data_IF_300674207474
#
_entry.id   IF_300674207474
#
_cell.length_a   1.000
_cell.length_b   1.000
_cell.length_c   1.000
_cell.angle_alpha   90.00
_cell.angle_beta   90.00
_cell.angle_gamma   90.00
#
_symmetry.space_group_name_H-M   'P 1'
#
loop_
_entity.id
_entity.type
_entity.pdbx_description
1 polymer ?
#
# COMPACT_ATOMS: atom_id res chain seq x y z
N UNK A 1 22.05 86.67 21.46
CA UNK A 1 21.15 86.20 20.74
C UNK A 1 19.40 86.19 21.01
N UNK A 2 18.72 86.58 20.24
CA UNK A 2 17.26 86.79 21.24
C UNK A 2 16.98 86.18 19.61
N UNK A 3 16.56 84.43 19.82
CA UNK A 3 16.47 83.59 19.02
C UNK A 3 14.94 82.06 19.18
N UNK A 4 14.26 82.44 18.26
CA UNK A 4 13.27 81.21 18.11
C UNK A 4 13.69 80.11 16.83
N UNK A 5 13.21 78.82 17.25
CA UNK A 5 13.61 77.85 16.52
C UNK A 5 12.27 77.04 16.37
N UNK A 6 12.30 76.63 14.85
CA UNK A 6 10.97 75.90 14.68
C UNK A 6 11.45 74.64 13.45
N UNK A 7 10.62 73.68 14.25
CA UNK A 7 10.30 72.23 13.44
C UNK A 7 9.45 72.33 12.35
N UNK A 8 9.04 72.09 10.98
CA UNK A 8 7.90 71.96 10.39
C UNK A 8 8.19 71.01 9.11
N UNK A 9 6.81 70.81 8.93
CA UNK A 9 7.01 69.76 7.49
C UNK A 9 5.50 69.13 7.16
N UNK A 10 5.27 68.17 6.01
CA UNK A 10 4.56 67.33 5.79
C UNK A 10 5.12 66.04 5.95
N UNK A 11 4.49 65.67 7.30
CA UNK A 11 4.36 64.20 7.61
C UNK A 11 2.88 63.39 7.70
N UNK A 12 3.39 61.95 7.32
CA UNK A 12 2.38 60.81 7.10
C UNK A 12 0.71 61.57 7.33
N UNK A 13 0.54 62.26 8.71
CA UNK A 13 -0.83 63.17 8.28
C UNK A 13 -1.10 64.47 7.93
N UNK A 14 -0.35 64.77 7.18
CA UNK A 14 -0.40 65.86 6.75
C UNK A 14 0.92 67.49 7.43
N UNK A 15 0.55 68.64 7.30
CA UNK A 15 1.34 69.93 7.69
C UNK A 15 1.30 69.65 9.63
N UNK A 16 2.45 70.29 9.43
CA UNK A 16 2.41 69.97 11.70
C UNK A 16 4.20 70.93 12.05
N UNK A 17 3.77 71.49 12.80
CA UNK A 17 5.11 72.28 13.14
C UNK A 17 5.45 72.30 14.53
N UNK A 18 6.33 72.83 15.09
CA UNK A 18 6.81 73.15 16.68
C UNK A 18 7.71 73.76 16.98
N UNK A 19 6.83 74.78 17.69
CA UNK A 19 6.14 75.36 17.99
C UNK A 19 4.67 75.55 17.14
N UNK A 20 4.24 74.97 17.71
CA UNK A 20 2.32 75.29 16.75
C UNK A 20 1.82 76.90 17.28
N UNK A 21 1.98 77.54 16.25
CA UNK A 21 1.64 79.18 16.22
C UNK A 21 1.63 79.65 15.11
N UNK A 22 1.19 80.96 15.17
CA UNK A 22 0.76 81.93 13.57
C UNK A 22 1.73 82.04 12.65
N UNK A 23 3.31 81.27 12.94
CA UNK A 23 4.11 81.18 11.76
C UNK A 23 3.68 79.93 10.55
N UNK A 24 2.73 79.22 10.89
CA UNK A 24 2.68 78.27 9.95
C UNK A 24 2.41 78.84 8.26
N UNK A 25 2.19 79.73 8.40
CA UNK A 25 1.64 80.51 6.88
C UNK A 25 2.70 81.24 6.15
N UNK A 26 4.15 81.30 7.05
CA UNK A 26 5.41 81.70 6.86
C UNK A 26 5.76 80.62 5.68
N UNK A 27 5.66 78.99 6.67
CA UNK A 27 6.46 77.58 6.39
C UNK A 27 6.23 76.97 5.35
N UNK A 28 4.47 77.30 5.22
CA UNK A 28 3.77 76.42 4.12
C UNK A 28 4.25 77.82 2.97
N UNK A 29 4.50 78.96 3.06
CA UNK A 29 4.97 79.70 1.89
C UNK A 29 6.37 78.78 1.40
N UNK A 30 7.02 79.32 2.51
CA UNK A 30 8.76 78.51 2.25
C UNK A 30 8.71 77.31 1.51
N UNK A 31 7.62 76.33 1.98
CA UNK A 31 7.90 75.45 0.96
C UNK A 31 6.55 75.08 -0.29
N UNK A 32 6.01 75.79 -0.52
CA UNK A 32 5.49 76.37 -1.79
C UNK A 32 6.02 77.28 -2.82
N UNK A 33 7.43 77.16 -2.09
CA UNK A 33 8.13 78.30 -2.90
C UNK A 33 9.78 76.91 -3.06
N UNK A 34 9.44 75.96 -2.74
CA UNK A 34 9.92 74.86 -3.17
C UNK A 34 10.59 74.50 -4.93
N UNK A 35 11.93 74.51 -5.09
CA UNK A 35 12.23 74.32 -6.54
C UNK A 35 13.49 73.11 -6.06
N UNK A 36 13.95 72.88 -5.29
CA UNK A 36 15.24 71.72 -5.28
C UNK A 36 15.04 70.81 -3.80
N UNK A 37 15.47 69.92 -3.82
CA UNK A 37 15.38 68.98 -2.82
C UNK A 37 15.89 69.13 -1.62
N UNK A 38 16.89 70.77 -1.61
CA UNK A 38 17.47 71.40 -0.39
C UNK A 38 17.33 72.65 -0.92
N UNK A 39 16.44 73.35 0.23
CA UNK A 39 16.57 75.13 -0.09
C UNK A 39 17.07 75.76 1.35
N UNK A 40 16.73 77.19 1.14
CA UNK A 40 17.07 77.97 2.28
C UNK A 40 15.90 79.15 1.85
N UNK A 41 14.99 79.38 2.55
CA UNK A 41 14.11 79.95 2.35
C UNK A 41 14.35 81.34 3.34
N UNK A 42 14.27 82.63 2.83
CA UNK A 42 14.38 84.05 4.04
C UNK A 42 13.57 84.84 3.71
N UNK A 43 12.69 84.86 5.17
CA UNK A 43 12.07 85.99 5.18
C UNK A 43 12.11 87.01 5.87
N UNK A 44 11.73 88.12 5.55
CA UNK A 44 12.12 89.48 6.92
C UNK A 44 10.61 89.64 7.08
N UNK A 45 10.38 90.01 8.56
CA UNK A 45 9.16 90.43 8.78
C UNK A 45 8.87 92.03 9.87
N UNK A 46 9.53 92.63 9.16
CA UNK A 46 9.84 94.06 10.29
C UNK A 46 10.99 94.02 10.64
N UNK A 47 11.41 93.33 11.93
CA UNK A 47 12.57 93.52 13.08
C UNK A 47 13.04 91.99 12.89
N UNK A 48 11.98 90.78 12.35
CA UNK A 48 12.40 89.52 12.57
C UNK A 48 13.07 88.86 11.24
N UNK A 49 14.17 88.20 11.17
CA UNK A 49 14.39 87.85 9.88
C UNK A 49 14.38 85.83 10.41
N UNK A 50 13.45 85.55 9.49
CA UNK A 50 13.16 83.34 9.11
C UNK A 50 14.15 83.24 8.29
N UNK A 51 14.87 82.45 8.75
CA UNK A 51 15.93 81.33 8.18
C UNK A 51 15.59 79.92 7.99
N UNK A 52 14.33 79.84 7.13
CA UNK A 52 13.84 78.77 6.94
C UNK A 52 14.58 77.53 6.10
N UNK A 53 15.19 76.07 6.41
CA UNK A 53 15.55 75.45 5.59
C UNK A 53 14.77 74.20 5.05
N UNK A 54 14.62 74.00 4.17
CA UNK A 54 13.55 72.29 3.26
C UNK A 54 14.31 71.79 2.95
N UNK A 55 14.20 70.34 3.60
CA UNK A 55 14.34 69.24 2.74
C UNK A 55 13.30 68.37 2.26
N UNK A 56 13.56 67.78 0.97
CA UNK A 56 12.29 67.18 0.09
C UNK A 56 12.62 65.52 0.99
N UNK A 57 11.51 65.17 1.05
CA UNK A 57 11.81 63.57 1.16
C UNK A 57 11.11 62.75 -0.03
N UNK A 58 11.03 61.68 0.33
CA UNK A 58 10.58 60.86 -0.98
C UNK A 58 9.19 61.03 -0.43
N UNK A 59 8.10 60.33 -1.77
CA UNK A 59 6.16 60.63 -1.57
C UNK A 59 5.87 62.32 -1.53
N UNK A 60 6.59 63.10 -1.69
CA UNK A 60 5.98 64.38 -1.59
C UNK A 60 6.25 64.85 -0.22
N UNK A 61 6.62 64.21 0.64
CA UNK A 61 7.12 65.15 2.14
C UNK A 61 8.13 65.59 2.39
N UNK A 62 8.73 66.58 3.49
CA UNK A 62 9.36 67.02 3.73
C UNK A 62 9.21 67.77 5.10
N UNK A 63 10.58 68.01 5.71
CA UNK A 63 10.63 68.45 6.77
C UNK A 63 11.62 69.90 6.36
N UNK A 64 11.77 70.55 7.58
CA UNK A 64 12.10 71.46 7.51
C UNK A 64 12.43 72.42 9.07
N UNK A 65 13.64 73.38 8.90
CA UNK A 65 14.14 74.04 10.00
C UNK A 65 14.20 75.55 10.06
N UNK A 66 13.41 76.19 11.02
CA UNK A 66 13.57 77.78 11.11
C UNK A 66 14.03 77.93 12.07
N UNK A 67 15.26 79.02 11.82
CA UNK A 67 15.95 79.71 12.78
C UNK A 67 15.34 81.08 12.80
N UNK A 68 14.87 82.22 13.78
CA UNK A 68 14.22 83.43 13.47
C UNK A 68 14.75 84.66 14.13
N UNK A 69 15.41 85.45 13.71
CA UNK A 69 16.76 86.25 14.71
C UNK A 69 15.73 87.53 14.30
N UNK A 70 15.91 88.15 15.85
CA UNK A 70 15.34 90.10 16.49
C UNK A 70 16.61 90.95 16.23
N UNK A 71 16.46 91.33 15.30
CA UNK A 71 17.08 92.73 15.01
C UNK A 71 18.85 92.73 14.30
N UNK A 72 18.78 91.56 13.94
CA UNK A 72 20.00 90.63 13.00
C UNK A 72 19.77 90.35 12.36
N UNK A 73 20.56 90.56 10.99
CA UNK A 73 20.68 89.28 9.72
C UNK A 73 22.63 88.69 9.52
N UNK A 74 22.35 87.49 8.95
CA UNK A 74 23.84 86.68 8.62
C UNK A 74 24.08 87.27 7.48
N UNK A 75 25.40 86.95 7.75
CA UNK A 75 26.49 87.85 6.31
C UNK A 75 26.58 86.17 5.87
N UNK A 76 26.90 85.10 6.16
CA UNK A 76 27.05 84.14 5.44
C UNK A 76 26.01 82.96 5.34
N UNK A 77 24.62 83.31 5.05
CA UNK A 77 23.79 82.12 4.40
C UNK A 77 24.09 80.53 3.57
N UNK A 78 25.29 80.97 3.38
CA UNK A 78 25.47 79.08 2.73
C UNK A 78 25.90 78.38 4.44
N UNK A 79 26.57 78.91 5.27
CA UNK A 79 27.00 78.68 6.20
C UNK A 79 26.01 77.39 6.84
N UNK A 80 24.35 78.37 6.65
CA UNK A 80 23.08 77.46 7.50
C UNK A 80 23.01 75.88 6.90
N UNK A 81 23.54 75.64 5.54
CA UNK A 81 23.51 74.21 4.85
C UNK A 81 24.54 73.48 5.58
N UNK A 82 25.26 73.67 5.66
CA UNK A 82 25.98 72.48 6.72
C UNK A 82 25.48 72.62 7.90
N UNK A 83 25.27 73.58 8.86
CA UNK A 83 24.28 73.43 10.35
C UNK A 83 23.44 72.12 9.70
N UNK A 84 22.12 72.67 9.08
CA UNK A 84 20.64 72.26 8.28
C UNK A 84 20.98 70.61 8.29
N UNK A 85 22.14 70.35 7.60
CA UNK A 85 22.48 68.72 6.71
C UNK A 85 22.97 68.17 7.84
N UNK A 86 23.37 68.59 8.56
CA UNK A 86 24.19 68.06 9.87
C UNK A 86 23.38 67.45 10.97
N UNK A 87 22.02 68.47 11.19
CA UNK A 87 21.10 68.14 12.19
C UNK A 87 19.83 66.82 11.03
N UNK A 88 20.03 67.20 10.25
CA UNK A 88 19.30 65.83 9.31
C UNK A 88 19.84 64.95 8.79
N UNK A 89 21.17 64.77 9.30
CA UNK A 89 22.09 63.26 9.67
C UNK A 89 21.60 62.95 10.61
N UNK A 90 21.80 63.83 11.86
CA UNK A 90 21.64 63.28 13.40
C UNK A 90 20.04 62.65 13.37
N UNK A 91 19.57 63.07 12.75
CA UNK A 91 18.00 62.61 13.03
C UNK A 91 17.59 61.48 12.23
N UNK A 92 18.20 61.35 11.32
CA UNK A 92 18.06 59.79 10.31
C UNK A 92 18.60 59.08 11.33
N UNK A 93 19.93 58.98 11.78
CA UNK A 93 20.88 58.34 12.37
C UNK A 93 20.19 58.02 13.62
N UNK A 94 19.30 58.36 14.68
CA UNK A 94 18.93 58.08 15.57
C UNK A 94 17.17 57.90 15.18
N UNK A 95 16.99 58.42 14.33
CA UNK A 95 15.50 57.59 13.96
C UNK A 95 14.51 58.39 14.42
N UNK A 96 14.84 59.66 15.09
CA UNK A 96 13.45 60.21 15.51
C UNK A 96 12.58 60.75 15.33
N UNK A 97 12.56 61.77 13.88
CA UNK A 97 11.35 62.35 13.48
C UNK A 97 11.29 61.80 11.78
N UNK A 98 12.52 61.17 11.48
CA UNK A 98 12.67 60.96 9.89
C UNK A 98 13.67 59.77 10.17
N UNK A 99 13.46 58.95 9.80
CA UNK A 99 14.23 57.31 9.14
C UNK A 99 14.87 56.80 7.95
N UNK A 100 15.75 56.19 7.84
CA UNK A 100 15.87 55.26 6.56
C UNK A 100 15.37 54.42 6.50
N UNK A 101 14.51 54.05 5.52
CA UNK A 101 13.48 52.65 4.95
C UNK A 101 14.96 52.00 4.52
N UNK A 102 14.05 50.78 4.22
CA UNK A 102 14.62 49.32 3.91
C UNK A 102 15.62 49.76 2.74
N UNK A 103 14.93 50.79 1.96
CA UNK A 103 16.16 50.70 0.30
C UNK A 103 16.75 52.03 0.92
N UNK A 104 16.82 51.97 1.61
CA UNK A 104 18.15 53.50 2.33
C UNK A 104 17.53 55.06 1.74
N UNK A 105 15.94 55.16 1.56
CA UNK A 105 15.28 56.32 1.34
C UNK A 105 14.94 57.10 3.13
N UNK A 106 14.62 58.53 3.01
CA UNK A 106 14.72 59.07 4.09
C UNK A 106 12.94 59.02 3.97
N UNK A 107 12.73 58.75 4.81
CA UNK A 107 10.74 58.75 5.28
C UNK A 107 10.71 59.17 6.60
N UNK A 108 9.39 59.79 6.93
CA UNK A 108 8.60 59.93 7.95
C UNK A 108 8.41 59.28 9.13
N UNK A 109 9.11 59.40 10.17
CA UNK A 109 9.00 58.26 11.50
C UNK A 109 7.60 58.20 12.27
N UNK A 110 6.95 59.74 11.90
CA UNK A 110 6.33 60.43 13.01
C UNK A 110 5.03 60.84 12.30
N UNK A 111 3.73 60.87 12.99
CA UNK A 111 2.67 61.34 12.08
C UNK A 111 2.60 62.87 12.08
N UNK A 112 2.88 63.35 13.09
CA UNK A 112 2.55 64.91 13.68
C UNK A 112 3.55 65.23 14.82
N UNK A 113 4.10 66.62 14.53
CA UNK A 113 5.09 67.44 15.52
C UNK A 113 4.81 67.14 16.64
N UNK A 114 3.51 67.94 16.96
CA UNK A 114 2.74 68.31 18.32
C UNK A 114 2.73 67.07 19.08
N UNK A 115 2.65 65.51 18.75
CA UNK A 115 2.76 64.63 19.40
C UNK A 115 3.87 63.96 19.89
N UNK A 116 4.72 64.26 19.55
CA UNK A 116 6.33 64.05 19.70
C UNK A 116 6.98 65.29 19.60
N UNK A 117 6.64 66.10 21.11
CA UNK A 117 7.38 66.86 21.67
C UNK A 117 8.73 66.58 21.91
N UNK A 118 9.31 65.27 22.66
CA UNK A 118 10.31 65.40 23.46
C UNK A 118 11.09 65.15 22.59
N UNK A 119 10.76 64.44 21.28
CA UNK A 119 11.53 64.30 19.98
C UNK A 119 12.23 65.92 19.55
N UNK A 120 11.44 66.27 19.63
CA UNK A 120 11.59 68.27 18.75
C UNK A 120 12.30 68.44 19.78
N UNK A 121 11.79 68.66 20.90
CA UNK A 121 12.93 69.71 21.79
C UNK A 121 14.15 69.32 21.76
N UNK A 122 15.15 68.14 21.82
CA UNK A 122 16.50 67.80 21.78
C UNK A 122 17.34 68.57 20.11
N UNK A 123 15.94 68.78 18.96
CA UNK A 123 16.56 68.99 17.64
C UNK A 123 16.21 70.67 17.80
N UNK A 124 15.59 70.87 18.64
CA UNK A 124 15.09 72.27 18.65
C UNK A 124 17.27 73.03 19.43
N UNK A 125 16.93 72.60 20.40
CA UNK A 125 18.13 72.69 21.32
C UNK A 125 19.41 72.78 20.47
N UNK A 126 19.45 71.49 19.51
CA UNK A 126 20.68 71.53 18.95
C UNK A 126 21.34 72.68 17.82
N UNK A 127 19.61 72.81 17.05
CA UNK A 127 19.91 74.05 16.45
C UNK A 127 20.07 75.29 16.88
N UNK A 128 19.70 75.33 18.05
CA UNK A 128 19.98 76.61 18.75
C UNK A 128 21.16 76.71 19.41
N UNK A 129 21.90 75.69 20.00
CA UNK A 129 23.26 75.89 20.14
C UNK A 129 24.00 75.49 18.82
N UNK A 130 24.06 75.17 17.74
CA UNK A 130 24.76 75.46 16.39
C UNK A 130 24.56 76.36 16.02
N UNK A 131 23.32 77.29 15.89
CA UNK A 131 23.22 78.65 15.57
C UNK A 131 24.16 79.49 16.09
N UNK A 132 24.20 79.53 17.28
CA UNK A 132 25.40 80.24 18.25
C UNK A 132 26.23 80.11 18.26
N UNK A 133 27.02 79.21 17.01
CA UNK A 133 27.97 79.57 16.53
C UNK A 133 28.21 80.41 15.87
N UNK A 134 27.32 80.71 14.97
CA UNK A 134 27.54 81.82 14.28
C UNK A 134 26.98 83.03 14.73
N UNK A 135 26.88 83.00 15.77
CA UNK A 135 26.87 84.59 16.17
C UNK A 135 27.48 85.85 15.46
N UNK A 136 28.77 85.53 15.57
CA UNK A 136 29.84 86.24 15.16
C UNK A 136 29.42 86.54 13.51
N UNK A 137 28.98 86.01 12.80
CA UNK A 137 28.46 86.56 11.47
C UNK A 137 27.36 86.76 11.13
N UNK A 138 26.47 87.44 12.27
CA UNK A 138 25.36 88.09 12.21
C UNK A 138 25.68 89.90 12.19
N UNK A 139 25.26 90.35 11.71
CA UNK A 139 24.68 91.90 11.55
C UNK A 139 23.57 92.63 12.44
N UNK A 140 23.74 93.66 12.39
CA UNK A 140 22.44 94.45 12.60
C UNK A 140 21.38 94.68 11.16
N UNK A 141 20.36 94.53 11.46
CA UNK A 141 19.50 94.44 10.44
C UNK A 141 19.57 96.14 9.89
N UNK A 142 19.45 96.74 9.06
CA UNK A 142 19.68 98.36 8.26
C UNK A 142 17.66 98.32 8.66
N UNK A 143 17.12 99.52 8.03
CA UNK A 143 15.87 99.59 8.47
C UNK A 143 15.02 99.30 7.40
N UNK A 144 13.62 99.43 7.51
CA UNK A 144 12.99 98.27 6.33
C UNK A 144 12.91 99.44 5.36
N UNK A 145 13.23 98.72 3.91
CA UNK A 145 12.49 99.83 2.65
C UNK A 145 11.44 99.01 2.60
N UNK A 146 10.14 100.27 2.64
CA UNK A 146 8.95 100.26 2.26
C UNK A 146 8.58 100.55 0.74
N UNK A 147 9.82 100.78 -0.39
CA UNK A 147 9.47 100.52 -1.54
C UNK A 147 9.67 99.24 -2.18
N UNK A 148 9.82 98.46 -1.40
CA UNK A 148 9.69 96.83 -2.08
C UNK A 148 8.31 96.42 -1.50
N UNK A 149 8.09 95.73 -2.45
CA UNK A 149 6.69 94.55 -1.89
C UNK A 149 7.53 93.57 -1.10
N UNK A 150 6.72 93.50 0.40
CA UNK A 150 6.49 92.65 0.98
C UNK A 150 6.55 90.75 0.74
N UNK A 151 6.03 90.81 -0.21
CA UNK A 151 5.65 89.30 -1.39
C UNK A 151 6.78 89.53 -2.61
N UNK A 152 7.50 90.35 -2.61
CA UNK A 152 9.00 90.24 -3.79
C UNK A 152 9.69 89.24 -3.45
N UNK A 153 9.95 88.77 -4.21
CA UNK A 153 10.87 87.06 -4.40
C UNK A 153 12.22 87.33 -5.33
N UNK A 154 13.35 86.51 -4.84
CA UNK A 154 14.35 86.81 -5.53
C UNK A 154 14.84 84.98 -5.02
N UNK A 155 15.40 85.12 -6.36
CA UNK A 155 15.84 82.64 -6.76
C UNK A 155 17.51 83.27 -6.57
N UNK A 156 18.20 82.14 -5.98
CA UNK A 156 19.29 82.10 -6.38
C UNK A 156 19.57 80.31 -5.95
N UNK A 157 21.28 80.39 -6.38
CA UNK A 157 21.59 79.40 -6.01
C UNK A 157 22.93 79.60 -5.14
N UNK A 158 23.52 78.41 -4.41
CA UNK A 158 24.75 78.31 -3.69
C UNK A 158 25.73 78.81 -4.45
N UNK A 159 25.83 78.70 -6.08
CA UNK A 159 26.97 79.44 -6.24
C UNK A 159 27.02 80.77 -6.94
N UNK A 160 25.71 81.62 -6.43
CA UNK A 160 25.47 82.91 -6.59
C UNK A 160 26.69 83.83 -5.93
N UNK A 161 26.92 85.21 -5.80
CA UNK A 161 27.38 85.54 -4.99
C UNK A 161 26.77 86.01 -3.76
N UNK A 162 27.61 85.91 -2.70
CA UNK A 162 27.29 85.93 -1.39
C UNK A 162 26.63 87.21 -0.32
N UNK A 163 27.22 88.02 -1.51
CA UNK A 163 26.88 89.51 -1.35
C UNK A 163 25.51 89.65 -1.67
N UNK A 164 25.24 89.45 -3.20
CA UNK A 164 24.23 89.71 -3.48
C UNK A 164 22.59 88.89 -2.91
N UNK A 165 23.16 87.37 -2.01
CA UNK A 165 21.91 86.99 -1.43
C UNK A 165 21.56 87.70 -0.50
N UNK A 166 22.68 87.90 0.55
CA UNK A 166 22.77 88.62 1.74
C UNK A 166 22.01 90.03 2.01
N UNK A 167 22.41 90.90 0.55
CA UNK A 167 21.45 91.86 -0.05
C UNK A 167 20.22 91.83 -0.01
N UNK A 168 19.68 90.53 -1.02
CA UNK A 168 18.50 90.13 -1.34
C UNK A 168 17.62 89.66 0.36
N UNK A 169 18.35 89.15 0.99
CA UNK A 169 17.71 88.54 2.30
C UNK A 169 16.65 89.59 3.18
N UNK A 170 17.50 91.07 3.14
CA UNK A 170 16.87 92.19 3.88
C UNK A 170 16.52 93.06 3.04
N UNK A 171 16.54 93.09 1.70
CA UNK A 171 15.74 93.63 1.31
C UNK A 171 14.55 93.40 0.54
N UNK A 172 14.22 92.37 0.21
CA UNK A 172 13.07 91.68 -0.30
C UNK A 172 12.38 90.80 0.45
N UNK A 173 10.90 90.99 0.30
CA UNK A 173 10.11 89.96 1.02
C UNK A 173 10.74 88.30 1.20
N UNK A 174 11.29 87.81 0.37
CA UNK A 174 11.65 86.23 0.34
C UNK A 174 12.83 86.35 -0.58
N UNK A 175 13.73 85.63 -0.21
CA UNK A 175 14.99 85.32 -0.95
C UNK A 175 15.05 83.70 -0.95
N UNK A 176 14.84 83.28 -1.71
CA UNK A 176 15.39 81.56 -1.93
C UNK A 176 16.79 81.53 -2.31
N UNK A 177 17.54 80.48 -1.72
CA UNK A 177 18.60 80.26 -2.02
C UNK A 177 18.54 78.35 -1.98
N UNK A 178 18.77 78.23 -3.35
CA UNK A 178 18.52 76.16 -4.00
C UNK A 178 20.10 75.66 -3.92
N UNK A 179 19.63 74.48 -3.59
CA UNK A 179 21.05 73.61 -3.48
C UNK A 179 20.30 72.16 -3.95
N UNK A 180 20.93 71.88 -5.19
CA UNK A 180 20.25 70.75 -6.05
C UNK A 180 20.97 69.65 -5.46
N UNK A 181 22.25 69.84 -5.40
CA UNK A 181 23.30 68.63 -5.15
C UNK A 181 24.33 69.11 -4.22
N UNK A 182 25.16 67.83 -3.38
CA UNK A 182 25.95 67.57 -2.53
C UNK A 182 25.15 68.22 -0.93
N UNK A 183 24.20 67.98 -0.49
CA UNK A 183 23.40 68.04 0.34
C UNK A 183 23.03 66.84 1.47
N UNK A 184 24.03 65.85 0.98
CA UNK A 184 24.07 64.83 1.73
C UNK A 184 25.43 64.99 2.28
N UNK A 185 25.46 65.00 4.08
CA UNK A 185 27.03 64.31 4.45
C UNK A 185 27.46 63.23 3.89
N UNK A 186 28.87 62.51 3.69
CA UNK A 186 29.45 62.09 3.33
C UNK A 186 29.03 60.72 4.26
N UNK A 187 28.39 61.26 5.10
CA UNK A 187 28.06 59.97 6.54
C UNK A 187 26.73 59.58 5.84
N UNK A 188 25.87 60.07 5.52
CA UNK A 188 24.67 60.00 4.76
C UNK A 188 24.95 58.98 4.20
N UNK A 189 25.26 59.71 2.83
CA UNK A 189 25.75 58.60 1.68
C UNK A 189 25.74 57.09 1.42
N UNK A 190 26.95 57.28 2.77
CA UNK A 190 27.75 55.82 3.01
C UNK A 190 26.66 54.83 3.11
N UNK A 191 25.49 55.26 4.74
CA UNK A 191 24.32 54.59 5.18
C UNK A 191 23.56 54.60 4.32
N UNK A 192 23.09 55.11 3.13
CA UNK A 192 22.12 55.06 2.27
C UNK A 192 22.58 53.78 1.16
N UNK A 193 24.18 53.83 0.90
CA UNK A 193 24.72 53.01 0.13
C UNK A 193 24.65 51.88 0.58
N UNK A 194 25.29 51.47 1.88
CA UNK A 194 24.59 50.23 2.93
C UNK A 194 23.52 49.33 2.80
N UNK A 195 22.41 50.50 3.18
CA UNK A 195 20.98 49.92 3.24
C UNK A 195 20.48 49.22 1.99
N UNK A 196 20.84 50.32 0.07
CA UNK A 196 20.76 50.03 -1.25
C UNK A 196 21.26 48.29 -1.31
N UNK A 197 22.76 48.43 -0.82
CA UNK A 197 23.10 47.48 -1.18
C UNK A 197 22.44 46.16 -0.66
N UNK A 198 22.28 46.32 0.93
CA UNK A 198 21.18 45.52 1.87
C UNK A 198 20.28 44.89 0.88
N UNK A 199 19.40 45.54 1.04
CA UNK A 199 18.14 45.02 0.18
C UNK A 199 18.08 44.86 -1.10
N UNK A 200 19.27 45.06 -1.72
CA UNK A 200 19.10 44.00 -3.22
C UNK A 200 19.47 42.93 -2.92
N UNK A 201 20.66 42.69 -2.17
CA UNK A 201 20.90 41.28 -1.66
C UNK A 201 20.29 40.22 -0.92
N UNK A 202 19.07 40.94 0.06
CA UNK A 202 17.65 40.26 0.44
C UNK A 202 16.64 40.31 -0.29
N UNK A 203 16.67 40.90 -1.46
CA UNK A 203 15.38 40.66 -2.73
C UNK A 203 16.12 39.44 -3.47
N UNK A 204 17.37 39.67 -3.88
CA UNK A 204 18.11 38.51 -5.05
C UNK A 204 18.18 36.86 -3.75
N UNK A 205 18.63 36.88 -2.97
CA UNK A 205 18.41 35.79 -1.98
C UNK A 205 17.66 35.42 -1.56
N UNK A 206 16.50 36.38 -1.38
CA UNK A 206 15.12 36.06 -1.65
C UNK A 206 14.21 35.20 -2.90
N UNK A 207 14.77 35.16 -3.68
CA UNK A 207 14.46 34.99 -5.21
C UNK A 207 15.18 33.73 -5.55
N UNK A 208 16.23 33.50 -5.13
CA UNK A 208 17.16 32.51 -4.89
C UNK A 208 16.41 31.11 -4.17
N UNK A 209 16.14 31.54 -3.21
CA UNK A 209 15.22 30.52 -1.66
C UNK A 209 13.97 29.74 -2.58
N UNK A 210 12.91 31.03 -2.64
CA UNK A 210 12.02 30.30 -3.65
C UNK A 210 12.13 29.22 -4.68
N UNK A 211 13.34 29.59 -5.81
CA UNK A 211 13.77 29.04 -6.79
C UNK A 211 13.95 27.79 -6.42
N UNK A 212 14.74 27.66 -5.34
CA UNK A 212 15.13 26.39 -4.49
C UNK A 212 14.68 25.68 -4.38
N UNK A 213 13.13 26.23 -3.37
CA UNK A 213 12.55 25.54 -2.77
C UNK A 213 11.59 25.08 -4.01
N UNK A 214 11.00 25.51 -5.06
CA UNK A 214 10.46 24.64 -5.96
C UNK A 214 11.05 23.70 -6.56
N UNK A 215 12.41 23.60 -6.79
CA UNK A 215 13.20 22.47 -7.07
C UNK A 215 13.32 21.50 -6.46
N UNK A 216 13.53 21.71 -5.11
CA UNK A 216 13.44 20.81 -4.33
C UNK A 216 11.96 20.15 -4.07
N UNK A 217 11.28 20.96 -4.10
CA UNK A 217 9.42 20.36 -4.06
C UNK A 217 9.54 19.41 -5.68
N UNK A 218 9.82 19.79 -6.07
CA UNK A 218 9.49 19.34 -8.16
C UNK A 218 10.29 17.60 -7.96
N UNK A 219 11.63 17.65 -7.31
CA UNK A 219 12.65 16.50 -7.04
C UNK A 219 11.63 15.23 -5.71
N UNK A 220 11.12 16.21 -4.78
CA UNK A 220 10.54 15.42 -3.57
C UNK A 220 9.26 14.60 -4.57
N UNK A 221 8.69 15.48 -5.36
CA UNK A 221 7.64 14.39 -6.52
C UNK A 221 7.95 13.74 -7.23
N UNK A 222 9.09 13.62 -8.04
CA UNK A 222 9.63 12.84 -9.02
C UNK A 222 10.14 11.87 -8.31
N UNK A 223 11.25 11.79 -6.89
CA UNK A 223 11.52 10.40 -5.96
C UNK A 223 10.08 9.83 -5.37
N UNK A 224 9.42 10.45 -5.10
CA UNK A 224 7.90 9.68 -4.78
C UNK A 224 7.30 9.35 -6.03
N UNK A 225 7.19 9.65 -6.85
CA UNK A 225 6.64 9.12 -8.35
C UNK A 225 7.53 7.87 -9.15
N UNK A 226 8.96 7.84 -8.88
CA UNK A 226 9.76 6.99 -9.38
C UNK A 226 9.59 5.57 -7.95
N UNK A 227 9.08 5.49 -6.68
CA UNK A 227 9.00 4.90 -5.79
C UNK A 227 7.93 3.90 -6.44
N UNK A 228 7.24 4.97 -6.34
CA UNK A 228 5.78 4.26 -7.00
C UNK A 228 5.95 3.26 -8.39
N UNK A 229 6.56 3.40 -9.41
CA UNK A 229 7.00 3.22 -10.71
C UNK A 229 7.86 2.07 -10.32
N UNK A 230 8.60 1.84 -9.42
CA UNK A 230 9.80 0.83 -8.87
C UNK A 230 8.62 -0.62 -8.26
N UNK A 231 7.51 0.24 -7.45
CA UNK A 231 7.03 -1.14 -6.61
C UNK A 231 5.17 -1.75 -8.00
N UNK A 232 5.55 -0.63 -8.97
CA UNK A 232 4.73 -1.40 -10.11
C UNK A 232 5.19 -2.18 -10.84
N UNK A 233 6.41 -1.80 -11.29
CA UNK A 233 7.29 -2.94 -11.83
C UNK A 233 7.74 -4.11 -11.49
N UNK A 234 7.86 -4.50 -10.11
CA UNK A 234 7.83 -5.20 -9.18
C UNK A 234 7.10 -6.22 -9.07
N UNK A 235 5.31 -5.47 -8.98
CA UNK A 235 4.59 -6.38 -9.15
C UNK A 235 4.31 -6.73 -10.54
N UNK A 236 4.42 -6.30 -11.63
CA UNK A 236 4.23 -6.99 -12.80
C UNK A 236 5.31 -8.14 -13.32
N UNK A 237 6.37 -8.15 -12.54
CA UNK A 237 6.94 -9.33 -12.41
C UNK A 237 6.83 -10.62 -12.05
N UNK A 238 6.48 -10.30 -10.82
CA UNK A 238 5.84 -11.29 -10.11
C UNK A 238 4.43 -11.82 -10.50
N UNK A 239 3.57 -11.15 -11.04
CA UNK A 239 2.14 -11.88 -12.12
C UNK A 239 3.07 -12.34 -13.25
N UNK A 240 4.04 -11.85 -14.03
CA UNK A 240 3.95 -12.63 -14.94
C UNK A 240 4.84 -14.56 -14.87
N UNK A 241 5.73 -14.01 -13.57
CA UNK A 241 6.21 -15.22 -12.80
C UNK A 241 5.38 -16.11 -12.24
N UNK A 242 4.30 -15.94 -11.40
CA UNK A 242 3.15 -16.60 -11.36
C UNK A 242 2.36 -17.31 -12.34
N UNK A 243 2.11 -16.59 -13.50
CA UNK A 243 1.56 -17.13 -14.74
C UNK A 243 2.22 -17.92 -15.39
N UNK A 244 3.48 -18.17 -15.33
CA UNK A 244 4.34 -18.92 -15.94
C UNK A 244 4.36 -20.28 -15.16
N UNK A 245 3.99 -19.78 -14.06
CA UNK A 245 4.19 -20.99 -12.91
C UNK A 245 2.78 -22.17 -12.85
N UNK A 246 1.67 -20.99 -13.22
CA UNK A 246 0.42 -21.85 -13.09
C UNK A 246 -0.08 -22.56 -14.46
N UNK A 247 1.07 -21.39 -15.52
CA UNK A 247 0.77 -22.58 -16.81
C UNK A 247 1.38 -23.87 -16.38
N UNK A 248 2.88 -24.15 -15.95
CA UNK A 248 3.48 -25.13 -15.90
C UNK A 248 2.70 -26.42 -14.95
N UNK A 249 1.82 -26.01 -13.74
CA UNK A 249 1.37 -26.43 -13.22
C UNK A 249 -0.17 -27.36 -13.45
N UNK A 250 -0.87 -26.38 -14.98
CA UNK A 250 -2.07 -26.73 -15.30
C UNK A 250 -1.56 -27.94 -16.50
N UNK A 251 -0.23 -27.60 -16.87
CA UNK A 251 -0.19 -28.96 -18.33
C UNK A 251 0.24 -30.23 -17.22
N UNK A 252 1.18 -29.95 -15.90
CA UNK A 252 1.66 -31.39 -15.34
C UNK A 252 0.30 -32.26 -15.03
N UNK A 253 -0.76 -31.14 -14.52
CA UNK A 253 -1.95 -31.76 -14.09
C UNK A 253 -3.03 -32.09 -15.54
N UNK A 254 -2.59 -31.85 -16.33
CA UNK A 254 -3.28 -32.45 -17.81
C UNK A 254 -2.41 -33.71 -17.97
N UNK A 255 -1.14 -33.60 -17.87
CA UNK A 255 -0.41 -34.82 -18.50
C UNK A 255 -0.82 -36.27 -17.11
N UNK A 256 -1.05 -35.73 -15.88
CA UNK A 256 -1.69 -36.71 -14.83
C UNK A 256 -3.19 -36.92 -15.16
N UNK A 257 -3.75 -36.05 -15.48
CA UNK A 257 -5.49 -36.55 -16.10
C UNK A 257 -5.42 -37.70 -16.92
N UNK A 258 -4.42 -37.13 -18.19
CA UNK A 258 -4.56 -38.35 -19.55
C UNK A 258 -4.04 -39.64 -18.95
N UNK A 259 -3.14 -39.73 -17.94
CA UNK A 259 -2.53 -40.93 -17.39
C UNK A 259 -3.33 -41.60 -16.59
N UNK A 260 -4.26 -41.13 -15.95
CA UNK A 260 -5.30 -41.67 -15.10
C UNK A 260 -6.72 -42.15 -15.46
N UNK A 261 -6.68 -41.15 -17.13
CA UNK A 261 -7.84 -41.66 -17.91
C UNK A 261 -7.64 -43.33 -18.23
N UNK A 262 -6.04 -43.39 -18.84
CA UNK A 262 -5.71 -44.07 -19.70
C UNK A 262 -5.70 -45.67 -19.00
N UNK A 263 -5.56 -45.38 -17.50
CA UNK A 263 -5.68 -46.15 -16.45
C UNK A 263 -6.74 -46.84 -16.22
N UNK A 264 -7.72 -46.03 -15.96
CA UNK A 264 -9.04 -46.27 -16.05
C UNK A 264 -9.77 -47.16 -16.94
N UNK A 265 -9.50 -46.51 -18.35
CA UNK A 265 -9.58 -47.40 -19.57
C UNK A 265 -8.96 -48.71 -19.32
N UNK A 266 -7.87 -49.24 -19.30
CA UNK A 266 -7.03 -50.19 -19.18
C UNK A 266 -8.02 -51.27 -17.59
N UNK A 267 -8.52 -50.21 -16.46
CA UNK A 267 -8.97 -51.39 -15.75
C UNK A 267 -10.67 -51.59 -15.93
N UNK A 268 -11.01 -50.83 -17.01
CA UNK A 268 -12.48 -51.01 -17.14
C UNK A 268 -12.16 -52.57 -18.56
N UNK A 269 -11.17 -52.53 -19.40
CA UNK A 269 -11.03 -53.26 -20.12
C UNK A 269 -10.72 -54.77 -19.67
N UNK A 270 -10.34 -54.52 -18.26
CA UNK A 270 -10.06 -55.63 -17.34
C UNK A 270 -10.79 -56.36 -16.72
N UNK A 271 -11.92 -55.56 -16.47
CA UNK A 271 -13.15 -55.98 -15.97
C UNK A 271 -13.66 -56.21 -16.82
N UNK A 272 -14.22 -55.88 -17.75
CA UNK A 272 -14.72 -56.71 -19.00
C UNK A 272 -14.90 -57.96 -19.46
N UNK A 273 -13.10 -58.30 -19.33
CA UNK A 273 -12.94 -59.65 -19.64
C UNK A 273 -13.20 -60.96 -18.00
N UNK A 274 -13.36 -59.93 -17.09
CA UNK A 274 -13.80 -61.45 -16.00
C UNK A 274 -14.49 -61.24 -16.02
N UNK A 275 -15.63 -60.27 -16.60
CA UNK A 275 -16.78 -60.56 -16.57
C UNK A 275 -17.22 -61.82 -17.38
N UNK A 276 -16.66 -61.68 -18.40
CA UNK A 276 -17.09 -62.90 -19.69
C UNK A 276 -16.54 -64.01 -18.98
N UNK A 277 -15.59 -63.89 -18.14
CA UNK A 277 -14.90 -65.14 -17.66
C UNK A 277 -15.48 -65.71 -16.50
N UNK A 278 -16.17 -64.64 -15.80
CA UNK A 278 -17.87 -65.35 -14.58
C UNK A 278 -18.74 -65.45 -15.21
N UNK A 279 -19.46 -64.97 -16.19
CA UNK A 279 -20.70 -65.75 -17.53
C UNK A 279 -20.55 -67.07 -17.33
N UNK A 280 -19.34 -67.54 -18.04
CA UNK A 280 -18.76 -68.42 -18.49
C UNK A 280 -18.92 -69.68 -17.52
N UNK A 281 -17.60 -68.82 -16.20
CA UNK A 281 -18.07 -70.56 -14.90
C UNK A 281 -19.61 -70.09 -14.76
N UNK A 282 -19.85 -69.64 -14.49
CA UNK A 282 -21.91 -69.60 -14.28
C UNK A 282 -22.51 -70.54 -14.50
N UNK A 283 -22.01 -70.36 -16.41
CA UNK A 283 -22.83 -71.45 -17.60
C UNK A 283 -22.51 -72.72 -17.09
N UNK A 284 -20.65 -73.27 -16.66
CA UNK A 284 -20.64 -74.35 -16.08
C UNK A 284 -21.13 -74.84 -15.07
N UNK A 285 -21.51 -74.38 -14.27
CA UNK A 285 -21.71 -74.46 -12.89
C UNK A 285 -23.58 -74.98 -13.19
N UNK A 286 -24.08 -74.94 -13.99
CA UNK A 286 -25.33 -74.95 -13.87
C UNK A 286 -25.65 -76.05 -14.86
N UNK A 287 -24.88 -76.54 -15.80
CA UNK A 287 -24.21 -77.78 -16.32
C UNK A 287 -24.44 -78.92 -15.44
N UNK A 288 -23.11 -78.23 -14.10
CA UNK A 288 -22.80 -79.45 -13.35
C UNK A 288 -23.95 -79.98 -12.50
N UNK A 289 -24.88 -78.65 -12.10
CA UNK A 289 -25.55 -79.09 -11.46
C UNK A 289 -26.77 -80.24 -12.19
N UNK A 290 -27.10 -79.70 -13.30
CA UNK A 290 -28.02 -80.76 -14.25
C UNK A 290 -27.55 -82.33 -14.43
N UNK A 291 -25.95 -82.42 -14.61
CA UNK A 291 -25.52 -83.79 -14.40
C UNK A 291 -25.67 -84.05 -12.63
N UNK A 292 -25.79 -83.84 -11.87
CA UNK A 292 -26.05 -84.13 -10.56
C UNK A 292 -27.32 -84.52 -10.44
N UNK A 293 -28.10 -84.13 -10.55
CA UNK A 293 -29.45 -84.07 -10.49
C UNK A 293 -30.05 -85.40 -11.53
N UNK A 294 -29.66 -85.55 -12.47
CA UNK A 294 -30.19 -86.87 -13.33
C UNK A 294 -28.93 -88.20 -12.60
N UNK A 295 -27.94 -87.95 -12.02
CA UNK A 295 -27.60 -89.48 -11.35
C UNK A 295 -28.23 -89.77 -10.53
N UNK A 296 -28.74 -88.65 -9.08
CA UNK A 296 -29.55 -89.02 -8.17
C UNK A 296 -31.10 -90.06 -8.46
N UNK A 297 -31.50 -89.10 -9.06
CA UNK A 297 -33.06 -89.91 -10.02
C UNK A 297 -32.52 -91.56 -10.73
N UNK A 298 -31.67 -91.87 -11.54
CA UNK A 298 -31.04 -93.14 -11.64
C UNK A 298 -30.62 -94.42 -10.23
N UNK A 299 -30.58 -93.67 -9.38
CA UNK A 299 -29.80 -94.47 -7.79
C UNK A 299 -31.03 -94.61 -7.36
N UNK A 300 -32.04 -93.66 -7.30
CA UNK A 300 -33.48 -94.09 -6.39
C UNK A 300 -34.26 -94.94 -7.28
N UNK A 301 -34.42 -95.24 -8.85
CA UNK A 301 -35.07 -95.80 -9.49
C UNK A 301 -34.48 -97.15 -9.45
N UNK A 302 -33.16 -97.53 -9.45
CA UNK A 302 -32.47 -98.58 -8.81
C UNK A 302 -32.26 -99.35 -7.63
N UNK A 303 -32.61 -98.88 -6.59
CA UNK A 303 -32.48 -99.56 -5.22
C UNK A 303 -34.17 -99.67 -5.07
N UNK A 304 -35.09 -99.13 -5.59
CA UNK A 304 -36.63 -99.77 -5.75
C UNK A 304 -36.52 -101.24 -6.48
N UNK A 305 -36.03 -101.58 -7.46
CA UNK A 305 -35.66 -102.94 -8.34
C UNK A 305 -35.41 -104.18 -7.31
N UNK A 306 -34.24 -103.42 -6.47
CA UNK A 306 -33.23 -104.83 -5.61
C UNK A 306 -34.35 -104.91 -4.50
N UNK A 307 -35.68 -104.47 -3.96
CA UNK A 307 -35.83 -104.31 -2.72
C UNK A 307 -37.13 -105.23 -3.15
N UNK A 308 -37.67 -105.44 -4.72
CA UNK A 308 -38.82 -106.22 -5.29
C UNK A 308 -38.34 -107.45 -5.18
N UNK A 309 -36.43 -107.86 -5.56
CA UNK A 309 -36.57 -109.31 -5.91
C UNK A 309 -36.11 -109.78 -4.57
N UNK A 310 -35.43 -109.56 -3.41
CA UNK A 310 -35.87 -109.97 -2.25
C UNK A 310 -36.77 -110.08 -0.95
N UNK A 311 -37.78 -110.07 -1.57
CA UNK A 311 -39.18 -110.08 -1.16
C UNK A 311 -39.43 -111.73 -1.18
N UNK A 312 -38.88 -112.69 -2.38
CA UNK A 312 -39.40 -114.01 -2.70
C UNK A 312 -38.26 -115.03 -2.01
N UNK A 313 -36.98 -114.43 -1.86
CA UNK A 313 -36.07 -115.44 -1.26
C UNK A 313 -34.93 -114.56 -0.10
N UNK A 314 -34.60 -115.06 1.17
CA UNK A 314 -34.00 -114.30 2.06
C UNK A 314 -32.61 -114.04 1.78
N UNK A 315 -32.41 -114.26 0.54
CA UNK A 315 -30.75 -113.68 -0.48
C UNK A 315 -30.78 -114.05 -1.62
N UNK A 316 -30.22 -113.75 -2.45
CA UNK A 316 -30.22 -114.20 -3.92
C UNK A 316 -28.70 -115.09 -3.74
N UNK A 317 -28.85 -115.99 -5.04
CA UNK A 317 -27.31 -117.02 -4.70
C UNK A 317 -26.84 -116.15 -6.13
N UNK A 318 -25.77 -115.61 -6.22
CA UNK A 318 -25.04 -114.82 -7.53
C UNK A 318 -24.60 -115.93 -8.70
N UNK A 319 -23.99 -116.70 -7.66
CA UNK A 319 -22.92 -117.85 -8.39
C UNK A 319 -23.28 -119.51 -7.12
N UNK A 320 -22.75 -120.32 -8.14
CA UNK A 320 -22.73 -121.33 -7.27
C UNK A 320 -21.65 -122.76 -8.47
N UNK A 321 -21.11 -123.26 -7.07
CA UNK A 321 -19.95 -124.31 -7.73
C UNK A 321 -20.50 -125.42 -7.18
N UNK A 322 -20.27 -126.96 -7.33
CA UNK A 322 -20.50 -128.09 -6.67
C UNK A 322 -18.90 -128.70 -6.84
N UNK A 323 -19.00 -129.57 -6.01
CA UNK A 323 -17.50 -130.48 -5.89
C UNK A 323 -18.48 -131.79 -5.48
N UNK A 324 -17.62 -133.01 -5.46
CA UNK A 324 -17.85 -134.49 -4.55
C UNK A 324 -17.94 -134.15 -3.53
N UNK A 325 -17.90 -133.24 -2.03
CA UNK A 325 -18.08 -132.83 -0.78
C UNK A 325 -18.29 -131.88 -0.87
N UNK A 326 -18.71 -130.65 -1.33
CA UNK A 326 -19.30 -129.48 -1.03
C UNK A 326 -20.03 -128.77 -2.15
N UNK A 327 -21.27 -128.17 -1.52
CA UNK A 327 -21.53 -126.66 -2.61
C UNK A 327 -21.46 -125.31 -2.28
N UNK A 328 -20.75 -124.87 -2.87
CA UNK A 328 -20.28 -123.42 -2.63
C UNK A 328 -21.35 -122.43 -3.16
N UNK A 329 -21.84 -121.25 -3.18
CA UNK A 329 -21.76 -120.21 -3.51
C UNK A 329 -21.62 -118.88 -2.98
N UNK A 330 -22.20 -117.62 -3.82
CA UNK A 330 -21.95 -116.75 -3.36
C UNK A 330 -23.41 -116.02 -3.05
N UNK A 331 -23.39 -115.21 -2.39
CA UNK A 331 -24.80 -114.26 -2.16
C UNK A 331 -25.02 -113.15 -2.27
N UNK A 332 -26.20 -112.45 -2.07
CA UNK A 332 -26.63 -111.06 -1.89
C UNK A 332 -27.69 -111.07 -0.81
N UNK A 333 -27.85 -110.31 0.36
CA UNK A 333 -28.79 -110.00 1.41
C UNK A 333 -28.87 -108.69 1.30
N UNK A 334 -29.99 -108.17 1.78
CA UNK A 334 -30.23 -107.07 2.00
C UNK A 334 -30.51 -106.64 3.42
N UNK A 335 -30.44 -107.40 4.21
CA UNK A 335 -30.72 -107.49 5.39
C UNK A 335 -29.70 -108.65 6.19
N UNK A 336 -29.05 -108.34 7.76
CA UNK A 336 -28.67 -109.67 8.04
C UNK A 336 -29.62 -110.90 8.98
N UNK A 337 -29.62 -112.16 8.37
CA UNK A 337 -30.59 -113.31 9.07
C UNK A 337 -30.08 -114.75 8.66
N UNK A 338 -30.28 -115.20 10.06
CA UNK A 338 -29.86 -116.56 9.85
C UNK A 338 -31.00 -117.17 9.14
N UNK A 339 -30.45 -118.12 8.55
CA UNK A 339 -31.58 -119.08 7.45
C UNK A 339 -31.23 -120.46 7.77
N UNK A 340 -32.32 -121.33 7.86
CA UNK A 340 -31.72 -122.83 7.75
C UNK A 340 -32.20 -122.91 6.06
N UNK A 341 -31.04 -123.42 5.28
CA UNK A 341 -30.88 -124.24 3.98
C UNK A 341 -31.35 -125.66 3.75
N UNK A 342 -31.86 -126.45 3.31
CA UNK A 342 -31.84 -127.71 2.80
C UNK A 342 -30.42 -128.10 1.96
N UNK A 343 -29.56 -128.89 1.94
CA UNK A 343 -28.92 -129.09 0.07
C UNK A 343 -29.16 -130.80 0.12
N UNK A 344 -29.71 -131.02 -1.15
CA UNK A 344 -29.93 -131.93 -1.59
C UNK A 344 -29.07 -132.27 -2.56
N UNK A 345 -28.34 -133.38 -2.59
CA UNK A 345 -27.79 -133.97 -4.00
C UNK A 345 -29.15 -134.80 -4.14
N UNK A 346 -29.37 -135.14 -5.68
CA UNK A 346 -29.97 -136.13 -6.24
C UNK A 346 -29.58 -136.90 -7.42
N UNK A 347 -29.06 -138.15 -7.21
CA UNK A 347 -28.56 -138.99 -8.27
C UNK A 347 -29.47 -139.87 -9.26
N UNK A 348 -28.77 -139.31 -10.21
CA UNK A 348 -29.99 -139.25 -11.80
C UNK A 348 -29.76 -140.62 -12.02
N UNK A 349 -29.04 -142.43 -11.62
CA UNK A 349 -29.01 -143.44 -12.05
C UNK A 349 -30.07 -144.17 -11.18
N UNK A 350 -30.22 -144.02 -9.87
CA UNK A 350 -30.62 -144.72 -8.56
C UNK A 350 -31.81 -144.11 -7.75
N UNK A 351 -31.93 -142.76 -8.22
CA UNK A 351 -32.51 -141.81 -7.50
C UNK A 351 -31.64 -141.61 -5.80
N UNK A 352 -30.99 -142.27 -5.46
CA UNK A 352 -30.54 -141.96 -4.17
C UNK A 352 -30.59 -140.24 -3.76
N UNK A 353 -31.07 -139.92 -2.92
CA UNK A 353 -30.88 -138.36 -2.58
C UNK A 353 -30.01 -138.20 -1.00
N UNK A 354 -29.01 -137.67 -1.41
CA UNK A 354 -27.94 -137.25 -0.31
C UNK A 354 -28.70 -135.55 0.77
N UNK A 355 -29.14 -136.01 1.34
CA UNK A 355 -29.68 -134.57 2.10
C UNK A 355 -29.10 -134.43 3.38
N UNK A 356 -28.51 -133.55 3.45
CA UNK A 356 -28.11 -132.35 4.54
C UNK A 356 -28.76 -130.71 4.90
N UNK A 357 -29.53 -130.63 5.94
CA UNK A 357 -29.20 -129.39 6.06
C UNK A 357 -29.10 -128.60 7.23
N UNK A 358 -28.46 -126.97 6.76
CA UNK A 358 -27.20 -126.16 7.42
C UNK A 358 -27.84 -124.77 8.16
N UNK A 359 -28.05 -124.77 8.95
CA UNK A 359 -28.40 -123.45 9.80
C UNK A 359 -27.23 -122.46 8.77
N UNK A 360 -27.72 -120.97 8.57
CA UNK A 360 -26.73 -120.16 8.15
C UNK A 360 -26.85 -118.67 8.27
N UNK A 361 -25.74 -118.37 9.35
CA UNK A 361 -26.06 -116.32 9.06
C UNK A 361 -25.62 -115.87 7.68
N UNK A 362 -26.69 -115.35 6.88
CA UNK A 362 -26.18 -114.44 5.90
C UNK A 362 -25.75 -112.87 6.05
N UNK A 363 -25.06 -112.14 6.03
CA UNK A 363 -24.76 -110.95 6.31
C UNK A 363 -25.31 -109.64 5.13
N UNK A 364 -25.56 -108.59 5.27
CA UNK A 364 -26.07 -107.64 4.22
C UNK A 364 -24.63 -107.23 3.62
N UNK A 365 -25.52 -107.07 2.25
CA UNK A 365 -23.96 -106.74 1.36
C UNK A 365 -23.91 -107.77 0.72
N UNK A 366 -23.87 -108.88 1.11
CA UNK A 366 -23.09 -110.38 0.57
C UNK A 366 -22.14 -110.94 0.76
N UNK A 367 -21.56 -112.27 0.49
CA UNK A 367 -20.70 -112.78 0.62
C UNK A 367 -20.52 -114.21 0.46
N UNK A 368 -19.99 -115.27 0.89
CA UNK A 368 -19.59 -116.62 -0.08
C UNK A 368 -19.88 -117.64 1.10
N UNK A 369 -20.50 -118.87 0.86
CA UNK A 369 -20.60 -119.84 1.62
C UNK A 369 -20.20 -121.33 1.26
N UNK A 370 -19.55 -122.40 1.67
CA UNK A 370 -19.80 -123.34 1.46
C UNK A 370 -20.33 -124.78 2.13
N UNK A 371 -21.25 -125.59 1.47
CA UNK A 371 -22.11 -126.43 2.52
C UNK A 371 -21.95 -128.30 2.24
N UNK A 372 -21.17 -128.93 2.57
CA UNK A 372 -20.73 -130.23 2.56
C UNK A 372 -21.78 -130.96 2.38
N UNK A 373 -21.40 -132.04 2.08
CA UNK A 373 -23.06 -133.33 2.10
C UNK A 373 -22.81 -134.15 3.37
N UNK A 374 -23.85 -134.96 3.12
CA UNK A 374 -23.89 -135.68 4.59
C UNK A 374 -23.04 -136.88 4.42
N UNK A 375 -22.62 -137.02 2.98
CA UNK A 375 -21.42 -138.10 2.91
C UNK A 375 -20.87 -137.30 1.37
N UNK A 376 -19.83 -138.15 1.28
CA UNK A 376 -19.18 -137.71 0.04
C UNK A 376 -19.80 -138.19 -0.63
N UNK A 377 -20.30 -137.81 -2.52
CA UNK A 377 -20.59 -138.26 -3.71
C UNK A 377 -19.97 -138.60 -4.33
N UNK A 378 -20.36 -139.92 -5.25
CA UNK A 378 -19.69 -140.44 -6.33
C UNK A 378 -19.30 -139.76 -7.29
N UNK A 379 -17.88 -139.72 -7.38
CA UNK A 379 -17.65 -139.29 -8.96
C UNK A 379 -17.42 -139.61 -10.20
N UNK A 380 -18.10 -140.80 -10.28
CA UNK A 380 -18.90 -141.92 -11.13
C UNK A 380 -20.16 -141.64 -11.78
N UNK A 381 -21.19 -140.52 -11.34
CA UNK A 381 -22.45 -140.47 -11.01
C UNK A 381 -22.48 -139.24 -11.56
N UNK A 382 -23.49 -138.68 -11.66
CA UNK A 382 -24.23 -137.65 -12.03
C UNK A 382 -25.91 -136.83 -10.90
N UNK A 383 -25.42 -135.92 -10.39
CA UNK A 383 -26.36 -135.59 -9.22
C UNK A 383 -26.74 -133.82 -9.73
N UNK A 384 -28.36 -133.81 -9.62
CA UNK A 384 -28.82 -132.45 -9.27
C UNK A 384 -28.73 -131.93 -7.58
N UNK A 385 -27.95 -131.46 -7.93
CA UNK A 385 -27.61 -130.39 -6.51
C UNK A 385 -28.33 -129.24 -6.37
N UNK A 386 -29.24 -129.22 -5.43
CA UNK A 386 -30.09 -128.07 -5.27
C UNK A 386 -30.28 -127.50 -3.81
N UNK A 387 -30.08 -126.23 -3.50
CA UNK A 387 -30.11 -125.62 -2.22
C UNK A 387 -31.29 -124.57 -2.25
N UNK A 388 -32.17 -125.30 -1.27
CA UNK A 388 -33.88 -125.04 -0.94
C UNK A 388 -33.40 -124.05 0.44
N UNK A 389 -34.19 -123.40 0.60
CA UNK A 389 -34.94 -122.90 1.36
C UNK A 389 -36.51 -122.57 2.00
N UNK A 390 -37.15 -122.75 3.12
CA UNK A 390 -38.61 -123.08 3.27
C UNK A 390 -39.02 -123.41 1.82
N UNK A 391 -39.02 -125.13 1.88
CA UNK A 391 -38.79 -125.72 0.39
C UNK A 391 -38.90 -125.21 -1.41
N UNK A 392 -38.80 -123.55 -0.73
CA UNK A 392 -37.81 -123.33 -2.38
C UNK A 392 -36.73 -123.66 -3.10
N UNK A 393 -36.79 -123.81 -3.92
CA UNK A 393 -35.26 -123.95 -4.65
C UNK A 393 -34.68 -122.39 -4.52
N UNK A 394 -33.80 -122.06 -4.56
CA UNK A 394 -32.87 -120.63 -4.40
C UNK A 394 -31.61 -120.67 -5.07
N UNK A 395 -31.08 -122.19 -5.20
CA UNK A 395 -29.86 -122.40 -6.29
C UNK A 395 -30.34 -124.04 -6.81
N UNK A 396 -29.43 -124.02 -7.82
CA UNK A 396 -29.09 -125.68 -8.27
C UNK A 396 -28.19 -125.78 -9.43
N UNK A 397 -27.50 -126.54 -9.42
CA UNK A 397 -26.94 -127.22 -10.70
C UNK A 397 -26.50 -128.12 -10.61
N UNK A 398 -26.34 -128.96 -12.01
CA UNK A 398 -26.26 -130.45 -12.06
C UNK A 398 -25.04 -130.88 -12.51
N UNK A 399 -24.32 -131.26 -11.50
CA UNK A 399 -22.70 -132.17 -11.11
C UNK A 399 -22.22 -133.43 -11.94
#
# INVERSE_FOLDING_TARGET
MNLSVYIFGSFSKGYSQYPDDYSSAIFQSFAAGAKATTQIAIRRDGNLMYYGYIRQLEQGKYIGFCVVLNGLYLTQVNDLFTLFEQEIFTLVAEGLLIHFNERGEIETNVERLYLNQDEAAPVTQSLRAGFAKLESQCEPLPTVNYGISKDSRQDFTTSDDQTQIVQSSYTHGYTYVYKGDGYNTARLNSYKGVLAKSYKEKKELKTQYDILRKQHEKTLKEKKQFKKVLILTFIVVLCIAGGAFLFANLNDTKGRLSRANGTIREKNTLISKKDDSLSTMKDNVSTLESYTEVLRNDKEELSQKLYEICSFAPFVVKECTVTSTSFNFDYYAVEEKEVTVTLKAINERNSEVVSNSHTLTFYKGGGTKSLPFLYQLSTSQYYYVVLMVDGNIVAGKRW
#
